data_IF_059130658765
#
_entry.id   IF_059130658765
#
_cell.length_a   1.000
_cell.length_b   1.000
_cell.length_c   1.000
_cell.angle_alpha   90.00
_cell.angle_beta   90.00
_cell.angle_gamma   90.00
#
_symmetry.space_group_name_H-M   'P 1'
#
loop_
_entity.id
_entity.type
_entity.pdbx_description
1 polymer ?
#
# COMPACT_ATOMS: atom_id res chain seq x y z
N UNK A 1 8.38 -13.44 23.79
CA UNK A 1 8.24 -14.53 23.06
C UNK A 1 6.89 -14.90 22.73
N UNK A 2 6.13 -13.44 22.43
CA UNK A 2 5.05 -13.08 22.48
C UNK A 2 4.64 -12.33 21.26
N UNK A 3 5.14 -11.65 20.63
CA UNK A 3 4.67 -11.04 19.23
C UNK A 3 4.59 -11.62 17.81
N UNK A 4 4.88 -12.67 17.57
CA UNK A 4 4.24 -13.33 16.86
C UNK A 4 3.52 -14.41 16.55
N UNK A 5 3.05 -14.53 17.90
CA UNK A 5 1.25 -15.29 18.03
C UNK A 5 0.65 -14.39 17.92
N UNK A 6 0.77 -13.05 17.85
CA UNK A 6 -0.09 -12.14 17.50
C UNK A 6 -0.40 -11.24 16.43
N UNK A 7 0.57 -11.45 15.30
CA UNK A 7 0.60 -11.58 13.85
C UNK A 7 -0.32 -12.72 13.22
N UNK A 8 -0.17 -13.96 13.55
CA UNK A 8 -0.63 -15.08 12.99
C UNK A 8 -2.43 -15.08 13.41
N UNK A 9 -2.40 -14.75 14.56
CA UNK A 9 -4.15 -14.39 15.04
C UNK A 9 -5.03 -13.33 13.72
N UNK A 10 -4.10 -12.54 13.32
CA UNK A 10 -4.70 -11.56 12.68
C UNK A 10 -4.79 -11.65 11.04
N UNK A 11 -3.80 -12.79 10.72
CA UNK A 11 -3.67 -13.28 9.24
C UNK A 11 -5.15 -14.20 9.16
N UNK A 12 -5.63 -15.36 10.08
CA UNK A 12 -6.55 -16.30 9.90
C UNK A 12 -7.92 -15.39 9.58
N UNK A 13 -8.33 -13.98 9.90
CA UNK A 13 -9.25 -13.56 9.09
C UNK A 13 -9.30 -13.30 7.76
N UNK A 14 -7.94 -12.95 6.86
CA UNK A 14 -7.94 -12.93 5.58
C UNK A 14 -7.20 -13.91 5.27
N UNK A 15 -8.14 -15.08 5.27
CA UNK A 15 -8.26 -16.36 3.97
C UNK A 15 -8.24 -15.63 2.31
N UNK A 16 -7.64 -16.43 1.70
CA UNK A 16 -7.50 -16.10 0.37
C UNK A 16 -8.77 -16.08 -0.40
N UNK A 17 -9.90 -16.28 0.22
CA UNK A 17 -11.29 -15.89 -0.81
C UNK A 17 -11.50 -14.49 -0.24
N UNK A 18 -11.19 -14.13 1.25
CA UNK A 18 -11.60 -12.94 1.27
C UNK A 18 -10.14 -11.84 0.61
N UNK A 19 -8.93 -12.37 0.43
CA UNK A 19 -8.17 -11.46 -0.02
C UNK A 19 -8.64 -11.24 -1.59
N UNK A 20 -8.81 -12.47 -2.34
CA UNK A 20 -9.25 -12.48 -3.52
C UNK A 20 -10.51 -11.30 -3.54
N UNK A 21 -11.87 -11.35 -2.88
CA UNK A 21 -12.59 -10.33 -2.90
C UNK A 21 -12.92 -9.25 -2.64
N UNK A 22 -11.51 -9.12 -1.76
CA UNK A 22 -11.31 -7.54 -1.59
C UNK A 22 -10.59 -6.86 -2.98
N UNK A 23 -9.84 -7.43 -3.07
CA UNK A 23 -8.72 -7.16 -4.98
C UNK A 23 -9.82 -7.11 -5.70
N UNK A 24 -10.50 -8.14 -6.05
CA UNK A 24 -11.55 -7.61 -7.71
C UNK A 24 -12.92 -6.47 -6.82
N UNK A 25 -13.07 -6.32 -5.88
CA UNK A 25 -13.87 -5.18 -5.92
C UNK A 25 -12.75 -4.21 -5.65
N UNK A 26 -12.02 -4.11 -5.06
CA UNK A 26 -11.02 -3.06 -5.60
C UNK A 26 -10.95 -2.54 -6.48
N UNK A 27 -10.63 -3.69 -7.63
CA UNK A 27 -10.55 -3.14 -8.88
C UNK A 27 -11.36 -2.92 -10.18
N UNK A 28 -12.36 -2.94 -9.36
CA UNK A 28 -13.73 -2.68 -10.46
C UNK A 28 -14.06 -1.44 -9.79
N UNK A 29 -14.02 -0.92 -8.16
CA UNK A 29 -14.52 0.24 -7.75
C UNK A 29 -13.98 1.03 -7.86
N UNK A 30 -12.53 0.90 -7.23
CA UNK A 30 -11.67 2.00 -6.36
C UNK A 30 -11.91 2.53 -4.95
N UNK A 31 -12.83 1.84 -4.62
CA UNK A 31 -13.23 1.69 -2.91
C UNK A 31 -13.25 0.78 -1.97
N UNK A 32 -12.32 1.53 -1.02
CA UNK A 32 -11.80 0.66 -0.09
C UNK A 32 -12.68 0.16 1.16
N UNK A 33 -13.85 0.97 1.25
CA UNK A 33 -14.65 0.74 2.39
C UNK A 33 -15.77 -0.56 1.82
N UNK A 34 -16.04 -0.25 0.40
CA UNK A 34 -16.81 -1.00 -0.39
C UNK A 34 -15.93 -2.33 -0.75
N UNK A 35 -15.03 -2.57 -0.61
CA UNK A 35 -14.35 -3.71 -0.84
C UNK A 35 -13.95 -4.18 0.56
N UNK A 36 -13.63 -3.66 1.54
CA UNK A 36 -13.68 -4.22 2.57
C UNK A 36 -14.95 -5.16 3.26
N UNK A 37 -16.39 -4.59 2.84
CA UNK A 37 -17.41 -4.90 3.62
C UNK A 37 -18.10 -6.07 2.42
N UNK A 38 -17.25 -6.01 0.71
CA UNK A 38 -17.47 -7.07 0.33
C UNK A 38 -16.72 -8.66 0.97
N UNK A 39 -15.51 -8.07 1.31
CA UNK A 39 -15.01 -9.08 2.10
C UNK A 39 -15.45 -9.70 3.25
N UNK A 40 -16.24 -8.83 4.00
CA UNK A 40 -16.93 -9.56 5.23
C UNK A 40 -15.63 -8.71 6.14
N UNK A 41 -15.02 -7.78 6.18
CA UNK A 41 -13.90 -7.24 6.84
C UNK A 41 -13.87 -5.65 6.70
N UNK A 42 -13.13 -5.30 7.94
CA UNK A 42 -13.43 -3.72 7.53
C UNK A 42 -12.17 -3.05 6.91
N UNK A 43 -12.18 -2.04 6.19
CA UNK A 43 -11.04 -1.35 5.79
C UNK A 43 -9.96 -1.15 6.97
N UNK A 44 -10.31 -0.80 8.16
CA UNK A 44 -8.80 -0.74 9.15
C UNK A 44 -7.90 -1.87 9.24
N UNK A 45 -8.88 -3.00 8.90
CA UNK A 45 -8.35 -4.40 9.27
C UNK A 45 -7.79 -4.73 7.57
N UNK A 46 -8.23 -3.94 6.70
CA UNK A 46 -7.37 -4.20 5.14
C UNK A 46 -6.02 -3.18 5.36
N UNK A 47 -6.08 -1.75 5.73
CA UNK A 47 -4.74 -1.91 5.89
C UNK A 47 -3.81 -1.96 6.70
N UNK A 48 -4.59 -2.84 8.31
CA UNK A 48 -3.54 -3.61 9.02
C UNK A 48 -2.95 -4.45 7.56
N UNK A 49 -3.62 -5.67 7.58
CA UNK A 49 -2.99 -6.34 6.58
C UNK A 49 -1.98 -5.81 5.53
N UNK A 50 -2.39 -4.93 4.34
CA UNK A 50 -1.52 -4.21 3.42
C UNK A 50 -0.24 -3.79 4.41
N UNK A 51 0.03 -3.28 5.49
CA UNK A 51 1.50 -3.08 6.38
C UNK A 51 2.25 -4.23 6.46
N UNK A 52 1.59 -5.18 6.67
CA UNK A 52 2.16 -6.67 7.62
C UNK A 52 2.95 -8.16 6.28
N UNK A 53 1.54 -7.36 5.09
CA UNK A 53 1.97 -8.90 3.84
C UNK A 53 2.32 -7.82 2.66
N UNK A 54 3.40 -8.10 2.27
CA UNK A 54 3.75 -7.10 1.05
C UNK A 54 2.71 -7.82 -0.09
N UNK A 55 2.67 -9.27 -0.47
CA UNK A 55 2.27 -9.90 -1.64
C UNK A 55 0.82 -9.26 -1.62
N UNK A 56 -0.24 -9.15 -0.59
CA UNK A 56 -1.31 -8.40 -0.42
C UNK A 56 -1.33 -6.55 -0.65
N UNK A 57 -0.32 -6.15 -0.46
CA UNK A 57 -0.17 -4.52 -0.49
C UNK A 57 0.32 -4.49 -1.86
N UNK A 58 0.73 -5.21 -2.89
CA UNK A 58 1.24 -5.42 -4.44
C UNK A 58 -0.04 -5.60 -5.26
N UNK A 59 -0.54 -6.64 -4.74
CA UNK A 59 -1.78 -6.35 -5.62
C UNK A 59 -3.22 -6.10 -5.20
N UNK A 60 -2.93 -5.05 -4.00
CA UNK A 60 -3.84 -3.69 -3.96
C UNK A 60 -3.51 -2.43 -4.83
N UNK A 61 -2.35 -2.52 -5.09
CA UNK A 61 -1.68 -0.99 -5.78
C UNK A 61 -2.26 -1.55 -7.24
N UNK A 62 -2.00 -3.34 -7.68
CA UNK A 62 -2.45 -3.41 -9.30
C UNK A 62 -3.72 -3.53 -9.70
N UNK A 63 -4.82 -3.59 -7.89
CA UNK A 63 -6.09 -3.37 -8.14
C UNK A 63 -6.80 -1.88 -8.53
N UNK A 64 -5.83 -0.95 -7.48
CA UNK A 64 -6.22 0.61 -7.93
C UNK A 64 -5.66 0.87 -9.40
N UNK A 65 -4.55 0.46 -10.14
CA UNK A 65 -4.24 0.55 -11.24
C UNK A 65 -5.07 0.37 -11.98
N UNK A 66 -5.90 -0.91 -11.80
CA UNK A 66 -7.02 -1.03 -12.99
C UNK A 66 -8.32 -0.36 -12.89
N UNK A 67 -8.25 0.06 -11.87
CA UNK A 67 -9.84 1.26 -11.07
C UNK A 67 -9.42 2.22 -11.73
N UNK A 68 -8.43 2.92 -12.23
CA UNK A 68 -8.13 4.14 -12.42
C UNK A 68 -8.03 3.79 -13.91
N UNK A 69 -7.40 2.69 -14.75
CA UNK A 69 -7.68 2.72 -15.91
C UNK A 69 -9.05 3.05 -16.61
N UNK A 70 -9.92 1.99 -15.60
CA UNK A 70 -11.44 1.76 -16.33
C UNK A 70 -12.06 3.35 -16.23
N UNK A 71 -11.65 4.45 -15.11
CA UNK A 71 -12.23 4.87 -14.91
C UNK A 71 -11.56 5.91 -15.69
N UNK A 72 -10.41 6.01 -16.77
CA UNK A 72 -10.11 7.31 -17.65
C UNK A 72 -10.30 6.63 -18.71
N UNK A 73 -10.64 5.61 -19.15
CA UNK A 73 -11.63 4.95 -20.30
C UNK A 73 -13.15 5.47 -20.43
N UNK A 74 -13.46 5.35 -19.57
CA UNK A 74 -14.77 5.82 -18.90
C UNK A 74 -14.97 7.44 -19.29
N UNK A 75 -14.16 8.28 -18.85
CA UNK A 75 -14.03 9.43 -18.93
C UNK A 75 -13.56 9.74 -20.65
N UNK A 76 -12.50 8.88 -20.65
CA UNK A 76 -12.52 9.45 -22.32
C UNK A 76 -13.56 9.09 -23.50
N UNK A 77 -14.00 7.95 -23.29
CA UNK A 77 -15.32 7.67 -23.80
C UNK A 77 -16.02 9.03 -24.15
N UNK A 78 -16.46 9.62 -22.60
CA UNK A 78 -17.75 10.26 -22.46
C UNK A 78 -17.09 11.83 -23.39
N UNK A 79 -15.46 11.91 -22.93
CA UNK A 79 -15.00 13.39 -23.61
C UNK A 79 -15.18 12.99 -25.11
N UNK A 80 -14.94 11.81 -26.10
CA UNK A 80 -15.08 11.60 -27.36
C UNK A 80 -16.38 11.95 -27.78
N UNK A 81 -17.63 11.58 -27.30
CA UNK A 81 -19.15 11.27 -27.33
C UNK A 81 -19.53 12.76 -27.45
N UNK A 82 -19.18 13.79 -27.71
CA UNK A 82 -19.39 14.78 -27.50
C UNK A 82 -20.57 15.55 -28.40
N UNK A 83 -21.43 14.50 -28.89
CA UNK A 83 -22.90 14.30 -28.96
C UNK A 83 -23.95 14.00 -28.09
N UNK A 84 -23.80 13.64 -26.72
CA UNK A 84 -24.79 13.55 -26.09
C UNK A 84 -25.25 14.61 -25.07
N UNK A 85 -26.25 15.16 -25.57
CA UNK A 85 -26.59 16.59 -25.05
C UNK A 85 -27.06 16.32 -23.49
N UNK A 86 -26.18 16.98 -22.84
CA UNK A 86 -26.30 16.66 -21.08
C UNK A 86 -26.79 15.63 -20.43
N UNK A 87 -25.54 15.55 -19.73
CA UNK A 87 -25.58 15.03 -17.95
C UNK A 87 -24.19 15.00 -18.45
N UNK A 88 -23.61 15.98 -16.84
CA UNK A 88 -22.44 16.57 -16.48
C UNK A 88 -21.38 16.45 -16.82
N UNK A 89 -21.05 17.92 -16.50
CA UNK A 89 -20.10 18.88 -16.91
C UNK A 89 -18.82 17.69 -16.94
N UNK A 90 -18.35 17.56 -18.32
CA UNK A 90 -16.76 16.72 -18.51
C UNK A 90 -15.54 17.51 -17.50
N UNK A 91 -15.91 17.59 -16.53
CA UNK A 91 -14.37 17.91 -15.85
C UNK A 91 -13.23 17.87 -16.30
N UNK A 92 -12.91 18.55 -17.36
CA UNK A 92 -11.00 18.33 -17.66
C UNK A 92 -10.21 18.62 -16.78
N UNK A 93 -10.25 19.53 -15.33
CA UNK A 93 -9.57 19.62 -14.89
C UNK A 93 -9.53 17.95 -13.90
N UNK A 94 -10.40 17.49 -13.63
CA UNK A 94 -10.19 16.24 -12.78
C UNK A 94 -9.18 15.09 -13.83
N UNK A 95 -9.92 15.04 -15.12
CA UNK A 95 -9.15 13.83 -15.91
C UNK A 95 -7.91 14.69 -15.97
N UNK A 96 -7.19 15.48 -15.88
CA UNK A 96 -5.88 16.18 -15.56
C UNK A 96 -5.19 15.64 -13.97
N UNK A 97 -6.27 15.52 -12.81
CA UNK A 97 -5.92 15.43 -12.21
C UNK A 97 -5.53 13.60 -11.83
N UNK A 98 -6.51 13.15 -12.73
CA UNK A 98 -5.99 11.49 -12.64
C UNK A 98 -4.99 10.83 -13.44
N UNK A 99 -4.67 11.88 -14.23
CA UNK A 99 -3.24 11.61 -15.43
C UNK A 99 -2.11 12.11 -14.39
N UNK A 100 -2.33 13.19 -13.77
CA UNK A 100 -1.04 13.41 -13.14
C UNK A 100 -0.46 12.76 -11.84
N UNK A 101 -1.59 12.03 -11.06
CA UNK A 101 -1.36 11.20 -9.92
C UNK A 101 -1.07 9.72 -10.83
N UNK A 102 -1.44 9.01 -11.79
CA UNK A 102 -1.28 8.19 -12.23
C UNK A 102 0.55 8.52 -12.61
N UNK A 103 0.82 9.30 -12.93
CA UNK A 103 2.46 9.29 -13.85
C UNK A 103 3.05 9.27 -11.89
N UNK A 104 2.46 10.15 -11.31
CA UNK A 104 3.54 10.19 -9.57
C UNK A 104 3.39 8.52 -9.27
N UNK A 105 2.29 8.26 -8.90
CA UNK A 105 2.68 6.92 -8.62
C UNK A 105 2.94 5.43 -9.42
N UNK A 106 2.87 5.98 -10.87
CA UNK A 106 3.84 4.71 -11.70
C UNK A 106 5.35 5.26 -11.00
N UNK A 107 5.91 6.33 -11.11
CA UNK A 107 7.30 6.50 -10.92
C UNK A 107 7.41 6.60 -9.08
N UNK A 108 6.71 6.30 -8.35
CA UNK A 108 6.83 5.76 -7.04
C UNK A 108 6.65 4.33 -6.88
N UNK A 109 6.13 3.76 -7.84
CA UNK A 109 6.14 1.82 -7.78
C UNK A 109 7.67 1.64 -8.48
N UNK A 110 7.83 2.05 -9.55
CA UNK A 110 9.33 2.28 -10.59
C UNK A 110 10.25 2.54 -9.50
N UNK A 111 10.40 3.96 -8.52
CA UNK A 111 11.16 3.80 -7.63
C UNK A 111 11.72 2.79 -6.67
N UNK A 112 13.43 2.36 -6.39
CA UNK A 112 13.40 1.70 -5.53
C UNK A 112 12.95 1.71 -4.73
N UNK A 113 11.99 0.03 -3.67
CA UNK A 113 11.26 0.59 -2.46
C UNK A 113 12.95 -0.12 -0.85
N UNK A 114 12.93 1.68 -0.97
CA UNK A 114 13.83 1.78 0.62
C UNK A 114 13.35 0.45 1.28
N UNK A 115 13.57 -0.57 1.96
CA UNK A 115 13.65 -1.81 2.38
C UNK A 115 12.80 -1.40 3.63
N UNK A 116 11.74 -1.57 3.95
CA UNK A 116 11.03 -1.60 5.25
C UNK A 116 12.30 -1.89 6.32
N UNK A 117 12.50 -0.89 7.42
CA UNK A 117 13.63 -1.53 8.77
C UNK A 117 12.74 -2.59 9.20
N UNK A 118 13.67 -3.62 9.01
CA UNK A 118 13.78 -5.36 9.48
C UNK A 118 13.67 -4.67 11.13
N UNK A 119 12.82 -4.97 11.96
CA UNK A 119 12.91 -4.67 13.29
C UNK A 119 14.40 -5.35 13.74
N UNK A 120 15.18 -5.13 14.04
CA UNK A 120 16.81 -5.54 13.68
C UNK A 120 16.44 -6.86 15.45
N UNK A 121 16.85 -7.99 15.37
CA UNK A 121 16.88 -8.89 16.36
C UNK A 121 17.58 -8.30 17.51
N UNK A 122 17.44 -9.12 19.16
CA UNK A 122 17.95 -8.42 19.95
C UNK A 122 19.71 -8.22 19.66
N UNK A 123 19.96 -9.57 18.99
CA UNK A 123 21.41 -9.60 19.01
C UNK A 123 21.87 -8.89 18.05
N UNK A 124 21.12 -8.05 16.98
CA UNK A 124 21.34 -7.24 15.91
C UNK A 124 22.15 -5.98 16.18
N UNK A 125 20.84 -5.56 17.71
CA UNK A 125 20.94 -4.14 18.67
C UNK A 125 22.02 -4.43 19.48
N UNK A 126 22.07 -5.74 20.18
CA UNK A 126 23.49 -5.70 20.85
C UNK A 126 24.45 -5.98 20.31
N UNK A 127 25.19 -6.60 19.49
CA UNK A 127 26.26 -6.03 18.28
C UNK A 127 26.53 -4.62 17.80
N UNK A 128 25.55 -4.01 17.56
CA UNK A 128 25.45 -2.54 16.77
C UNK A 128 25.91 -1.68 18.22
N UNK A 129 25.14 -1.96 19.41
CA UNK A 129 25.46 -1.38 20.67
C UNK A 129 26.52 -1.25 21.18
N UNK A 130 27.05 -2.90 21.11
CA UNK A 130 28.78 -2.96 21.34
C UNK A 130 29.81 -2.15 20.37
N UNK A 131 29.38 -2.09 19.01
CA UNK A 131 30.17 -1.66 18.22
C UNK A 131 30.60 -0.32 18.46
N UNK A 132 29.54 0.56 18.54
CA UNK A 132 29.18 2.41 18.72
C UNK A 132 30.06 2.41 20.45
N UNK A 133 30.04 1.05 21.47
CA UNK A 133 30.62 1.63 22.94
C UNK A 133 32.28 1.38 22.47
N UNK A 134 32.37 0.41 22.04
CA UNK A 134 34.44 -0.25 21.45
C UNK A 134 34.40 0.84 20.51
N UNK A 135 33.67 1.84 19.47
CA UNK A 135 34.15 3.11 18.95
C UNK A 135 34.21 3.96 20.11
N UNK A 136 33.27 4.16 21.14
CA UNK A 136 33.50 5.43 22.03
C UNK A 136 34.40 5.14 23.05
N UNK A 137 34.55 3.86 23.00
CA UNK A 137 35.95 3.53 24.18
C UNK A 137 37.18 3.82 23.92
N UNK A 138 37.67 3.42 22.08
CA UNK A 138 38.83 4.26 21.40
C UNK A 138 38.58 5.77 21.60
N UNK A 139 37.76 6.49 21.52
CA UNK A 139 37.85 8.18 21.56
C UNK A 139 38.02 8.65 22.95
N UNK A 140 37.97 8.24 24.23
CA UNK A 140 38.34 8.33 25.44
C UNK A 140 40.06 8.06 25.64
N UNK A 141 40.74 9.17 26.00
CA UNK A 141 41.81 8.28 26.75
C UNK A 141 41.62 8.39 28.15
N UNK A 142 41.67 6.77 28.53
CA UNK A 142 42.14 6.43 29.52
C UNK A 142 43.00 7.44 30.71
N UNK A 143 42.90 8.60 31.35
CA UNK A 143 43.71 9.21 32.22
C UNK A 143 43.23 8.50 33.77
N UNK A 144 44.74 7.37 34.10
CA UNK A 144 44.86 7.02 35.32
C UNK A 144 45.10 7.95 36.35
#
# INVERSE_FOLDING_TARGET
MDEMASADRRDIGWGVAARTMFLDTLALSGDVARSAEAAGRTHASAYALRRHDPAFADGWEEALNAAYARLEDELLARAIDLGAREVGTFDQALALKLLARREGRSARASAPREAVPRTASMEEVEQALLRKLAALGKRLPVKI
#
